data_IF_346306084340
#
_entry.id   IF_346306084340
#
_cell.length_a   1.000
_cell.length_b   1.000
_cell.length_c   1.000
_cell.angle_alpha   90.00
_cell.angle_beta   90.00
_cell.angle_gamma   90.00
#
_symmetry.space_group_name_H-M   'P 1'
#
loop_
_entity.id
_entity.type
_entity.pdbx_description
1 polymer ?
#
# COMPACT_ATOMS: atom_id res chain seq x y z
N UNK A 1 -11.80 11.62 45.41
CA UNK A 1 -12.33 11.94 46.41
C UNK A 1 -13.19 13.23 45.85
N UNK A 2 -14.30 12.78 45.98
CA UNK A 2 -15.61 14.33 45.43
C UNK A 2 -15.67 14.52 46.57
N UNK A 3 -15.18 14.79 47.86
CA UNK A 3 -15.84 15.27 49.12
C UNK A 3 -15.60 16.78 49.77
N UNK A 4 -15.17 17.59 48.68
CA UNK A 4 -14.68 18.87 48.69
C UNK A 4 -16.00 20.41 48.44
N UNK A 5 -16.47 19.99 47.55
CA UNK A 5 -17.03 20.90 46.67
C UNK A 5 -18.61 21.31 47.76
N UNK A 6 -18.62 20.73 48.78
CA UNK A 6 -19.97 20.88 49.29
C UNK A 6 -19.89 22.17 50.37
N UNK A 7 -18.73 22.46 50.55
CA UNK A 7 -18.22 23.92 51.32
C UNK A 7 -17.75 25.00 50.55
N UNK A 8 -18.72 26.12 50.36
CA UNK A 8 -18.58 27.17 50.10
C UNK A 8 -17.59 27.92 50.29
N UNK A 9 -16.51 27.41 49.84
CA UNK A 9 -14.92 27.88 50.12
C UNK A 9 -13.88 27.63 48.71
N UNK A 10 -14.32 27.26 47.75
CA UNK A 10 -13.71 27.25 46.64
C UNK A 10 -14.45 27.80 45.34
N UNK A 11 -14.27 29.17 45.02
CA UNK A 11 -14.52 29.57 43.86
C UNK A 11 -14.74 28.99 42.37
N UNK A 12 -16.14 29.51 41.53
CA UNK A 12 -16.45 28.92 40.76
C UNK A 12 -15.51 28.36 39.49
N UNK A 13 -14.74 29.84 39.66
CA UNK A 13 -13.75 29.51 38.98
C UNK A 13 -12.23 28.97 39.21
N UNK A 14 -12.02 28.82 39.97
CA UNK A 14 -10.93 27.78 40.62
C UNK A 14 -11.46 26.23 40.26
N UNK A 15 -12.96 26.04 40.31
CA UNK A 15 -13.29 24.87 39.40
C UNK A 15 -13.03 24.13 37.97
N UNK A 16 -13.58 25.69 37.57
CA UNK A 16 -13.61 25.71 35.96
C UNK A 16 -11.75 25.79 35.68
N UNK A 17 -11.09 26.68 36.21
CA UNK A 17 -9.51 26.05 36.04
C UNK A 17 -9.02 24.70 36.51
N UNK A 18 -9.67 24.18 37.31
CA UNK A 18 -9.30 22.69 37.22
C UNK A 18 -9.56 21.66 36.39
N UNK A 19 -11.10 22.03 35.50
CA UNK A 19 -11.56 21.41 34.77
C UNK A 19 -10.79 21.28 33.36
N UNK A 20 -10.30 22.55 33.30
CA UNK A 20 -9.44 23.16 31.61
C UNK A 20 -8.20 22.73 31.96
N UNK A 21 -7.76 22.58 33.13
CA UNK A 21 -6.29 21.77 33.16
C UNK A 21 -6.28 20.48 33.35
N UNK A 22 -7.38 20.06 33.68
CA UNK A 22 -7.62 18.57 33.69
C UNK A 22 -7.71 17.97 31.58
N UNK A 23 -8.39 18.60 30.92
CA UNK A 23 -8.78 18.86 29.86
C UNK A 23 -7.74 18.64 29.04
N UNK A 24 -6.79 19.99 29.68
CA UNK A 24 -5.32 20.18 28.78
C UNK A 24 -4.31 18.96 29.36
N UNK A 25 -3.98 18.47 30.42
CA UNK A 25 -3.25 17.09 31.08
C UNK A 25 -3.94 16.15 29.80
N UNK A 26 -5.11 15.82 29.60
CA UNK A 26 -5.79 14.78 28.99
C UNK A 26 -5.34 14.72 27.77
N UNK A 27 -5.58 15.90 27.18
CA UNK A 27 -4.99 15.95 25.67
C UNK A 27 -3.96 16.29 25.55
N UNK A 28 -3.14 16.36 25.91
CA UNK A 28 -1.27 16.25 26.21
C UNK A 28 -0.94 14.67 25.92
N UNK A 29 -1.63 14.03 26.70
CA UNK A 29 -1.48 12.78 26.68
C UNK A 29 -2.08 12.08 25.70
N UNK A 30 -3.47 12.12 25.02
CA UNK A 30 -3.49 12.09 23.50
C UNK A 30 -2.60 11.98 22.60
N UNK A 31 -1.26 13.69 23.03
CA UNK A 31 -0.41 13.79 22.12
C UNK A 31 0.23 12.71 22.06
N UNK A 32 0.73 12.38 23.32
CA UNK A 32 1.84 11.68 23.70
C UNK A 32 1.43 10.02 22.98
N UNK A 33 0.30 9.61 23.56
CA UNK A 33 0.25 8.37 23.02
C UNK A 33 0.57 8.25 21.23
N UNK A 34 -0.20 8.89 20.53
CA UNK A 34 -0.14 9.52 19.28
C UNK A 34 1.23 9.30 18.50
N UNK A 35 2.35 10.52 19.22
CA UNK A 35 3.46 9.98 19.02
C UNK A 35 4.62 8.81 19.40
N UNK A 36 4.26 8.53 20.02
CA UNK A 36 4.42 7.02 20.39
C UNK A 36 3.99 5.87 19.91
N UNK A 37 2.54 6.24 18.60
CA UNK A 37 2.36 4.86 17.55
C UNK A 37 2.87 5.80 16.67
N UNK A 38 3.10 6.91 15.95
CA UNK A 38 3.76 7.06 15.19
C UNK A 38 5.53 6.83 15.07
N UNK A 39 6.01 6.86 16.03
CA UNK A 39 7.28 6.19 16.24
C UNK A 39 7.35 4.30 16.27
N UNK A 40 6.35 3.74 16.89
CA UNK A 40 5.92 2.50 15.99
C UNK A 40 5.85 1.70 15.07
N UNK A 41 5.17 3.26 14.49
CA UNK A 41 4.93 2.85 12.59
C UNK A 41 6.26 2.85 11.64
N UNK A 42 7.06 4.25 12.49
CA UNK A 42 8.21 4.41 12.09
C UNK A 42 9.39 2.89 12.17
N UNK A 43 9.57 2.76 13.54
CA UNK A 43 10.19 1.38 13.49
C UNK A 43 9.48 0.32 12.66
N UNK A 44 8.55 0.04 12.29
CA UNK A 44 7.91 -1.01 11.36
C UNK A 44 8.41 -0.83 9.88
N UNK A 45 7.93 0.29 9.64
CA UNK A 45 9.25 0.56 7.85
C UNK A 45 10.21 0.53 8.18
N UNK A 46 10.99 0.21 9.10
CA UNK A 46 12.50 -0.24 9.02
C UNK A 46 12.30 -1.62 8.44
N UNK A 47 11.52 -2.21 8.71
CA UNK A 47 10.99 -3.70 8.11
C UNK A 47 10.55 -3.56 6.93
N UNK A 48 10.90 -3.70 5.74
CA UNK A 48 10.61 -3.66 4.20
C UNK A 48 9.70 -4.92 4.29
N UNK A 49 8.87 -5.01 3.69
CA UNK A 49 8.25 -6.42 3.12
C UNK A 49 7.21 -5.72 1.78
N UNK A 50 7.35 -6.37 1.36
CA UNK A 50 6.47 -6.71 -0.02
C UNK A 50 5.09 -6.85 -0.09
N UNK A 51 4.00 -6.30 -0.41
CA UNK A 51 2.62 -5.70 -0.48
C UNK A 51 2.13 -7.05 -1.46
N UNK A 52 2.71 -7.50 -2.30
CA UNK A 52 1.98 -8.70 -3.09
C UNK A 52 3.16 -10.19 -2.44
N UNK A 53 2.64 -11.24 -2.98
CA UNK A 53 2.94 -12.42 -3.09
C UNK A 53 3.58 -12.73 -4.84
N UNK A 54 4.66 -13.14 -5.01
CA UNK A 54 5.46 -13.00 -6.05
C UNK A 54 7.03 -13.57 -5.97
N UNK A 55 7.78 -13.55 -6.79
CA UNK A 55 8.89 -13.67 -7.04
C UNK A 55 9.89 -12.58 -7.27
N UNK A 56 10.81 -12.64 -6.22
CA UNK A 56 11.80 -11.27 -6.28
C UNK A 56 12.55 -11.40 -7.22
N UNK A 57 13.03 -9.95 -7.52
CA UNK A 57 14.31 -9.78 -8.38
C UNK A 57 15.73 -9.50 -7.52
N UNK A 58 16.34 -9.39 -8.28
CA UNK A 58 17.81 -8.96 -7.66
C UNK A 58 17.90 -7.96 -7.02
N UNK A 59 18.50 -7.25 -5.90
CA UNK A 59 18.20 -6.66 -5.42
C UNK A 59 19.14 -5.46 -5.77
N UNK A 60 18.51 -4.08 -6.58
CA UNK A 60 19.29 -2.78 -6.83
C UNK A 60 20.54 -2.64 -5.93
N UNK A 61 20.11 -2.59 -4.60
CA UNK A 61 20.93 -2.30 -3.38
C UNK A 61 21.64 -3.15 -2.43
N UNK A 62 22.96 -2.61 -2.31
CA UNK A 62 23.44 -3.42 -1.90
C UNK A 62 23.41 -3.47 -0.13
N UNK A 63 24.19 -4.55 0.62
CA UNK A 63 23.90 -4.53 1.82
C UNK A 63 24.67 -2.99 2.25
N UNK A 64 24.53 -2.31 3.35
CA UNK A 64 24.85 -1.16 3.55
C UNK A 64 24.92 -0.10 3.16
N UNK A 65 24.36 0.16 2.03
CA UNK A 65 23.86 0.88 0.94
C UNK A 65 22.95 2.37 1.73
N UNK A 66 22.83 3.41 1.71
CA UNK A 66 22.03 4.43 2.54
C UNK A 66 20.73 4.48 1.29
N UNK A 67 19.51 3.98 1.96
CA UNK A 67 18.35 4.58 1.39
C UNK A 67 17.20 5.27 2.17
N UNK A 68 17.11 6.20 1.25
CA UNK A 68 16.19 7.32 1.88
C UNK A 68 14.74 7.07 1.91
N UNK A 69 14.06 7.60 2.50
CA UNK A 69 12.10 7.36 2.08
C UNK A 69 11.89 8.09 0.65
N UNK A 70 11.19 7.42 0.13
CA UNK A 70 10.76 8.57 -1.32
C UNK A 70 11.63 8.43 -2.84
N UNK A 71 12.76 7.90 -2.17
CA UNK A 71 13.96 7.63 -3.44
C UNK A 71 13.20 6.69 -4.56
N UNK A 72 13.59 7.46 -5.74
CA UNK A 72 13.10 6.88 -7.44
C UNK A 72 13.53 6.01 -7.57
N UNK A 73 14.64 4.87 -6.81
CA UNK A 73 15.09 3.52 -7.31
C UNK A 73 14.64 2.69 -6.39
N UNK A 74 13.69 1.70 -6.89
CA UNK A 74 13.05 0.74 -5.96
C UNK A 74 14.06 -0.34 -5.18
N UNK A 75 14.21 -0.80 -3.99
CA UNK A 75 15.08 -1.57 -3.70
C UNK A 75 15.44 -2.82 -4.51
N UNK A 76 13.99 -3.02 -4.66
CA UNK A 76 13.99 -4.53 -5.65
C UNK A 76 12.66 -4.62 -5.91
N UNK A 77 12.57 -5.27 -6.89
CA UNK A 77 11.36 -5.46 -7.85
C UNK A 77 10.23 -7.03 -7.57
N UNK A 78 9.09 -7.09 -7.13
CA UNK A 78 8.44 -8.41 -6.91
C UNK A 78 7.41 -8.28 -7.80
N UNK A 79 7.50 -9.57 -8.83
CA UNK A 79 6.93 -9.97 -9.79
C UNK A 79 5.86 -10.79 -9.37
N UNK A 80 4.69 -10.48 -9.60
CA UNK A 80 3.43 -11.74 -9.41
C UNK A 80 3.35 -12.47 -11.22
N UNK A 81 3.77 -13.80 -11.03
CA UNK A 81 3.60 -14.90 -12.17
C UNK A 81 2.85 -15.61 -12.39
N UNK A 82 2.03 -15.50 -11.13
CA UNK A 82 0.78 -16.40 -11.80
C UNK A 82 -0.59 -14.96 -11.45
N UNK A 83 -1.11 -14.34 -12.54
CA UNK A 83 -1.69 -14.70 -13.80
C UNK A 83 -0.63 -13.89 -14.76
N UNK A 84 0.01 -14.45 -15.56
CA UNK A 84 0.92 -13.57 -16.59
C UNK A 84 -0.06 -12.97 -17.83
N UNK A 85 0.28 -11.72 -17.89
CA UNK A 85 -0.24 -11.10 -19.37
C UNK A 85 0.48 -11.14 -20.35
N UNK A 86 -0.07 -11.15 -21.35
CA UNK A 86 0.43 -11.44 -22.83
C UNK A 86 0.14 -10.32 -23.87
N UNK A 87 0.73 -8.65 -23.81
CA UNK A 87 0.41 -8.09 -25.18
C UNK A 87 0.78 -8.26 -26.60
N UNK A 88 -0.42 -8.87 -26.85
CA UNK A 88 -0.67 -9.19 -28.11
C UNK A 88 -0.95 -7.24 -29.67
N UNK A 89 0.68 -6.86 -29.76
CA UNK A 89 0.22 -6.44 -31.10
C UNK A 89 0.18 -6.39 -32.18
N UNK A 90 -1.88 -6.63 -32.84
CA UNK A 90 -2.06 -6.83 -34.00
C UNK A 90 -2.16 -5.22 -34.66
N UNK A 91 -1.56 -5.62 -36.43
CA UNK A 91 -1.62 -4.52 -36.91
C UNK A 91 -3.15 -4.70 -37.69
N UNK A 92 -3.82 -3.20 -37.68
CA UNK A 92 -4.54 -3.32 -38.27
C UNK A 92 -5.27 -3.79 -40.02
N UNK A 93 -4.09 -3.81 -40.48
CA UNK A 93 -4.06 -4.52 -41.99
C UNK A 93 -4.41 -6.34 -41.74
N UNK A 94 -3.80 -6.77 -40.52
CA UNK A 94 -3.92 -8.22 -40.49
C UNK A 94 -5.07 -8.46 -39.84
N UNK A 95 -5.57 -7.44 -38.90
CA UNK A 95 -6.79 -7.90 -38.36
C UNK A 95 -8.25 -7.52 -39.31
N UNK A 96 -7.80 -6.70 -40.66
CA UNK A 96 -8.64 -6.34 -41.73
C UNK A 96 -8.16 -7.90 -42.12
N UNK A 97 -7.33 -8.34 -42.64
CA UNK A 97 -7.12 -9.72 -43.58
C UNK A 97 -7.78 -10.99 -42.54
N UNK A 98 -7.43 -11.16 -41.16
CA UNK A 98 -7.98 -11.94 -40.42
C UNK A 98 -9.78 -11.51 -40.24
N UNK A 99 -10.19 -10.76 -40.00
CA UNK A 99 -11.85 -10.03 -40.50
C UNK A 99 -12.85 -10.90 -41.81
N UNK A 100 -11.72 -10.75 -42.66
CA UNK A 100 -12.04 -11.13 -44.23
C UNK A 100 -12.11 -13.02 -43.86
N UNK A 101 -10.79 -13.42 -43.67
CA UNK A 101 -10.48 -14.81 -43.39
C UNK A 101 -11.15 -15.73 -42.51
N UNK A 102 -11.97 -14.61 -41.63
CA UNK A 102 -12.92 -15.22 -40.55
C UNK A 102 -14.34 -15.09 -41.68
N UNK A 103 -14.57 -14.45 -41.86
CA UNK A 103 -15.61 -14.09 -43.31
C UNK A 103 -15.92 -15.15 -44.00
N UNK A 104 -14.81 -15.47 -44.78
CA UNK A 104 -14.81 -16.33 -45.92
C UNK A 104 -14.58 -17.59 -45.38
N UNK A 105 -14.97 -18.30 -44.02
CA UNK A 105 -14.84 -19.35 -43.28
C UNK A 105 -13.32 -20.49 -43.23
N UNK A 106 -12.14 -20.23 -43.50
CA UNK A 106 -11.36 -20.10 -43.66
C UNK A 106 -10.88 -20.62 -41.86
N UNK A 107 -10.95 -20.35 -40.94
CA UNK A 107 -10.45 -19.88 -39.57
C UNK A 107 -12.05 -21.27 -38.86
N UNK A 108 -11.28 -22.14 -38.03
CA UNK A 108 -11.97 -22.49 -36.61
C UNK A 108 -11.57 -22.02 -35.79
N UNK A 109 -12.16 -20.79 -35.15
CA UNK A 109 -12.00 -20.29 -33.69
C UNK A 109 -12.51 -21.22 -32.91
N UNK A 110 -11.67 -22.15 -32.16
CA UNK A 110 -11.59 -22.61 -30.67
C UNK A 110 -12.20 -21.61 -29.65
N UNK A 111 -13.12 -21.83 -29.49
CA UNK A 111 -13.65 -20.37 -28.76
C UNK A 111 -13.93 -20.04 -27.29
N UNK A 112 -12.13 -19.66 -27.21
CA UNK A 112 -11.63 -18.58 -26.00
C UNK A 112 -10.48 -18.07 -26.47
N UNK A 113 -10.34 -17.32 -26.90
CA UNK A 113 -8.71 -16.17 -26.94
C UNK A 113 -7.02 -16.57 -26.47
N UNK A 114 -7.27 -18.11 -26.05
CA UNK A 114 -5.95 -18.66 -25.45
C UNK A 114 -4.59 -18.96 -26.10
N UNK A 115 -4.43 -18.50 -27.11
CA UNK A 115 -3.20 -19.53 -27.35
C UNK A 115 -2.18 -19.72 -26.56
N UNK A 116 -2.38 -21.54 -26.35
CA UNK A 116 -1.31 -21.80 -25.27
C UNK A 116 -0.04 -22.02 -25.82
N UNK A 117 0.97 -20.82 -25.53
CA UNK A 117 2.62 -21.03 -25.59
C UNK A 117 3.08 -22.11 -24.52
N UNK A 118 3.35 -22.95 -25.38
CA UNK A 118 4.39 -24.30 -25.05
C UNK A 118 5.68 -23.48 -25.44
N UNK A 119 7.19 -23.37 -24.98
CA UNK A 119 8.28 -23.13 -25.59
C UNK A 119 8.93 -24.43 -25.72
N UNK A 120 9.13 -24.32 -27.07
CA UNK A 120 10.34 -25.09 -28.01
C UNK A 120 11.50 -24.84 -27.13
N UNK A 121 12.09 -26.07 -26.41
CA UNK A 121 13.52 -26.21 -26.16
C UNK A 121 14.47 -25.82 -27.52
#
# INVERSE_FOLDING_TARGET
DIGLAKIDAISQQDKEDAEASLLTAAAEVKVAEADVQTARINLAYTRITAPISGRIETSTVTPGALVVAQQDTALTTVQQLDPIYVDVTQSTTELLRLKRDLASGKLQTNGDGQARITPSA
#
